data_IF_606357617819
#
_entry.id   IF_606357617819
#
_cell.length_a   1.000
_cell.length_b   1.000
_cell.length_c   1.000
_cell.angle_alpha   90.00
_cell.angle_beta   90.00
_cell.angle_gamma   90.00
#
_symmetry.space_group_name_H-M   'P 1'
#
loop_
_entity.id
_entity.type
_entity.pdbx_description
1 polymer ?
#
# COMPACT_ATOMS: atom_id res chain seq x y z
N UNK A 1 4.63 33.88 6.34
CA UNK A 1 4.39 34.29 5.36
C UNK A 1 5.05 33.69 4.57
N UNK A 2 4.60 32.17 3.63
CA UNK A 2 5.19 31.00 2.42
C UNK A 2 6.18 32.32 1.80
N UNK A 3 7.08 32.34 1.45
CA UNK A 3 7.51 32.79 -0.11
C UNK A 3 7.57 31.97 -1.19
N UNK A 4 6.95 32.33 -1.75
CA UNK A 4 6.74 31.42 -3.23
C UNK A 4 7.92 32.18 -4.81
N UNK A 5 9.17 31.51 -4.90
CA UNK A 5 9.93 32.34 -6.09
C UNK A 5 9.36 31.30 -7.58
N UNK A 6 9.28 32.19 -8.30
CA UNK A 6 8.82 32.14 -9.74
C UNK A 6 10.18 31.34 -10.58
N UNK A 7 10.50 30.28 -10.48
CA UNK A 7 11.62 30.10 -11.38
C UNK A 7 11.31 29.60 -13.06
N UNK A 8 12.22 30.28 -13.75
CA UNK A 8 11.75 30.23 -15.39
C UNK A 8 12.09 28.56 -15.63
N UNK A 9 11.33 27.80 -16.57
CA UNK A 9 11.42 26.67 -16.55
C UNK A 9 12.05 26.49 -18.12
N UNK A 10 13.83 26.03 -17.88
CA UNK A 10 14.09 26.15 -20.08
C UNK A 10 13.09 24.89 -20.39
N UNK A 11 12.98 25.67 -22.10
CA UNK A 11 12.21 25.42 -23.22
C UNK A 11 12.22 23.76 -23.07
N UNK A 12 13.71 23.17 -23.37
CA UNK A 12 13.97 21.65 -23.05
C UNK A 12 13.08 20.60 -22.29
N UNK A 13 12.68 21.53 -20.82
CA UNK A 13 12.08 20.55 -19.62
C UNK A 13 10.64 21.27 -19.77
N UNK A 14 10.17 21.88 -20.61
CA UNK A 14 8.79 22.62 -20.44
C UNK A 14 7.68 21.40 -20.23
N UNK A 15 8.02 20.55 -21.03
CA UNK A 15 6.57 18.94 -21.17
C UNK A 15 6.90 18.13 -20.03
N UNK A 16 8.19 17.99 -19.49
CA UNK A 16 8.38 17.26 -18.53
C UNK A 16 8.02 18.07 -17.42
N UNK A 17 7.99 18.99 -16.87
CA UNK A 17 7.68 19.80 -15.81
C UNK A 17 6.17 19.78 -16.10
N UNK A 18 5.31 20.05 -17.06
CA UNK A 18 3.55 19.82 -17.42
C UNK A 18 3.48 18.80 -16.73
N UNK A 19 3.74 17.36 -17.62
CA UNK A 19 3.33 16.56 -17.40
C UNK A 19 3.69 15.81 -15.68
N UNK A 20 4.42 16.47 -14.95
CA UNK A 20 5.21 16.45 -13.29
C UNK A 20 3.74 17.63 -12.73
N UNK A 21 3.69 18.51 -12.98
CA UNK A 21 2.15 19.31 -12.34
C UNK A 21 1.01 18.58 -12.58
N UNK A 22 0.65 18.11 -13.71
CA UNK A 22 -0.46 17.34 -13.80
C UNK A 22 -0.67 16.17 -12.84
N UNK A 23 0.50 15.14 -13.37
CA UNK A 23 0.29 14.35 -11.92
C UNK A 23 0.52 15.09 -10.22
N UNK A 24 0.94 15.94 -10.39
CA UNK A 24 0.75 15.59 -8.83
C UNK A 24 -0.70 16.78 -8.42
N UNK A 25 -1.51 17.58 -9.44
CA UNK A 25 -2.48 18.07 -9.24
C UNK A 25 -3.57 16.72 -8.82
N UNK A 26 -3.32 15.92 -10.09
CA UNK A 26 -4.16 14.85 -10.40
C UNK A 26 -3.75 14.15 -8.68
N UNK A 27 -3.01 13.88 -7.64
CA UNK A 27 -2.54 13.19 -6.71
C UNK A 27 -2.94 14.27 -5.70
N UNK A 28 -2.90 15.40 -5.57
CA UNK A 28 -3.29 16.39 -4.76
C UNK A 28 -4.81 16.94 -4.81
N UNK A 29 -5.71 16.09 -5.81
CA UNK A 29 -7.41 15.74 -6.07
C UNK A 29 -7.59 14.86 -5.74
N UNK A 30 -6.95 13.78 -4.86
CA UNK A 30 -7.46 12.58 -4.56
C UNK A 30 -8.03 12.84 -3.04
N UNK A 31 -8.81 11.52 -2.81
CA UNK A 31 -9.58 11.71 -1.40
C UNK A 31 -8.63 10.47 -0.89
N UNK A 32 -8.22 11.07 0.70
CA UNK A 32 -7.83 10.32 1.07
C UNK A 32 -8.18 9.00 1.74
N UNK A 33 -7.92 7.91 2.15
CA UNK A 33 -8.81 6.72 2.65
C UNK A 33 -9.34 6.89 3.88
N UNK A 34 -10.72 6.69 3.81
CA UNK A 34 -11.37 6.64 4.63
C UNK A 34 -11.89 5.13 5.34
N UNK A 35 -12.66 4.79 6.33
CA UNK A 35 -13.09 3.46 7.14
C UNK A 35 -13.46 2.60 6.35
N UNK A 36 -14.95 3.56 5.27
CA UNK A 36 -16.02 3.31 4.43
C UNK A 36 -15.72 2.21 3.30
N UNK A 37 -14.76 3.36 2.39
CA UNK A 37 -14.03 3.03 0.84
C UNK A 37 -13.13 1.72 1.68
N UNK A 38 -12.39 1.35 2.43
CA UNK A 38 -11.54 0.46 2.96
C UNK A 38 -12.30 -0.80 2.99
N UNK A 39 -13.70 -0.62 3.86
CA UNK A 39 -14.65 -1.67 3.64
C UNK A 39 -15.35 -2.23 2.62
N UNK A 40 -15.32 -1.22 1.58
CA UNK A 40 -15.63 -1.40 0.38
C UNK A 40 -14.55 -2.28 -0.27
N UNK A 41 -13.58 -2.24 -0.20
CA UNK A 41 -12.49 -3.01 -0.83
C UNK A 41 -12.05 -4.58 -0.51
N UNK A 42 -12.63 -4.38 0.81
CA UNK A 42 -12.13 -5.51 1.73
C UNK A 42 -13.45 -6.43 1.42
N UNK A 43 -14.76 -6.05 1.39
CA UNK A 43 -15.71 -7.03 1.16
C UNK A 43 -15.65 -7.79 -0.28
N UNK A 44 -15.53 -6.70 -1.55
CA UNK A 44 -14.88 -7.22 -2.84
C UNK A 44 -13.78 -7.62 -2.71
N UNK A 45 -12.91 -7.89 -2.16
CA UNK A 45 -11.69 -8.94 -2.09
C UNK A 45 -11.61 -9.91 -1.78
N UNK A 46 -10.87 -10.77 -2.57
CA UNK A 46 -10.79 -12.70 -1.98
C UNK A 46 -9.56 -12.52 -0.67
N UNK A 47 -9.78 -13.74 -0.41
CA UNK A 47 -8.97 -14.19 0.68
C UNK A 47 -7.53 -14.06 0.17
N UNK A 48 -6.79 -14.00 -0.34
CA UNK A 48 -5.76 -13.59 -1.08
C UNK A 48 -5.55 -12.27 -1.06
N UNK A 49 -6.14 -11.51 -1.31
CA UNK A 49 -6.02 -9.97 -1.14
C UNK A 49 -6.33 -9.50 0.10
N UNK A 50 -6.75 -10.05 0.71
CA UNK A 50 -7.37 -9.72 2.03
C UNK A 50 -6.20 -10.09 3.21
N UNK A 51 -5.85 -11.01 3.07
CA UNK A 51 -4.15 -11.90 3.70
C UNK A 51 -2.97 -10.91 3.19
N UNK A 52 -2.76 -10.51 1.64
CA UNK A 52 -1.55 -9.25 1.95
C UNK A 52 -1.80 -8.10 2.33
N UNK A 53 -2.92 -7.90 2.10
CA UNK A 53 -3.54 -6.56 3.00
C UNK A 53 -3.56 -6.52 4.06
N UNK A 54 -3.71 -7.45 5.13
CA UNK A 54 -4.05 -7.84 6.52
C UNK A 54 -2.08 -7.91 7.54
N UNK A 55 -1.28 -8.81 6.36
CA UNK A 55 0.35 -8.97 6.57
C UNK A 55 0.81 -7.68 6.42
N UNK A 56 0.50 -6.79 5.24
CA UNK A 56 1.51 -5.54 5.15
C UNK A 56 1.20 -4.54 6.26
N UNK A 57 -0.15 -4.51 6.24
CA UNK A 57 -0.48 -3.73 7.28
C UNK A 57 -0.32 -3.70 8.85
N UNK A 58 -0.10 -5.01 9.40
CA UNK A 58 0.69 -5.30 10.85
C UNK A 58 1.59 -5.01 10.40
N UNK A 59 2.86 -5.38 9.58
CA UNK A 59 3.74 -5.13 9.74
C UNK A 59 4.66 -3.49 9.52
N UNK A 60 3.04 -2.70 8.71
CA UNK A 60 3.65 -1.02 8.75
C UNK A 60 3.15 -0.51 10.22
N UNK A 61 2.53 -0.91 11.20
CA UNK A 61 1.96 -0.91 12.14
C UNK A 61 3.04 -0.77 13.33
N UNK A 62 3.50 -2.09 12.84
CA UNK A 62 4.70 -2.58 13.78
C UNK A 62 6.27 -2.14 13.55
N UNK A 63 6.13 -0.49 12.65
CA UNK A 63 7.30 -0.11 11.92
C UNK A 63 8.22 -1.05 11.24
N UNK A 64 8.14 -2.36 10.83
CA UNK A 64 8.93 -3.47 10.52
C UNK A 64 8.89 -3.14 8.91
N UNK A 65 10.10 -3.29 8.21
CA UNK A 65 10.09 -3.07 6.47
C UNK A 65 9.92 -4.76 6.34
N UNK A 66 9.22 -4.32 5.04
CA UNK A 66 8.48 -6.00 4.61
C UNK A 66 9.15 -5.57 3.29
N UNK A 67 9.76 -6.76 3.51
CA UNK A 67 10.03 -6.77 1.48
C UNK A 67 9.65 -7.86 1.03
N UNK A 68 8.83 -7.97 -0.50
CA UNK A 68 7.75 -8.25 -1.34
C UNK A 68 8.54 -9.99 -1.50
N UNK A 69 9.46 -10.28 -1.09
CA UNK A 69 9.79 -11.90 -0.99
C UNK A 69 9.40 -12.15 0.12
N UNK A 70 9.65 -11.63 1.50
CA UNK A 70 8.98 -12.14 2.59
C UNK A 70 7.78 -12.13 2.87
N UNK A 71 7.14 -10.87 1.80
CA UNK A 71 5.45 -10.66 2.05
C UNK A 71 4.59 -11.80 1.35
N UNK A 72 5.22 -12.55 0.12
CA UNK A 72 4.94 -13.45 -0.80
C UNK A 72 4.82 -14.94 0.17
N UNK A 73 6.33 -15.00 0.55
CA UNK A 73 6.68 -16.15 1.58
C UNK A 73 5.81 -16.95 2.00
N UNK A 74 5.46 -15.50 3.13
CA UNK A 74 4.45 -15.56 4.65
C UNK A 74 2.83 -15.95 4.00
N UNK A 75 2.79 -15.43 3.18
CA UNK A 75 1.56 -15.94 2.47
C UNK A 75 1.05 -17.15 1.04
N UNK A 76 1.79 -17.64 1.27
CA UNK A 76 2.46 -19.10 -0.21
C UNK A 76 1.63 -18.33 -1.26
N UNK A 77 2.25 -17.37 -1.59
CA UNK A 77 2.55 -16.90 -2.72
C UNK A 77 3.39 -16.55 -3.70
N UNK A 78 3.50 -17.02 -5.12
CA UNK A 78 4.81 -16.36 -5.74
C UNK A 78 4.60 -14.68 -5.89
N UNK A 79 6.09 -14.49 -6.28
CA UNK A 79 6.43 -12.51 -6.27
C UNK A 79 5.39 -12.33 -7.41
N UNK A 80 4.85 -13.31 -8.41
CA UNK A 80 4.21 -12.78 -9.47
C UNK A 80 2.68 -12.72 -8.98
N UNK A 81 2.34 -13.34 -7.93
CA UNK A 81 0.82 -13.53 -7.45
C UNK A 81 0.91 -11.96 -6.48
N UNK A 82 1.32 -12.19 -6.13
CA UNK A 82 1.94 -10.86 -5.14
C UNK A 82 1.78 -9.49 -5.82
N UNK A 83 2.52 -9.05 -6.45
CA UNK A 83 2.79 -8.44 -8.03
C UNK A 83 1.51 -8.17 -8.55
N UNK A 84 0.24 -9.44 -8.74
CA UNK A 84 -0.76 -9.03 -9.31
C UNK A 84 -1.95 -8.74 -8.45
N UNK A 85 -1.92 -8.89 -7.23
CA UNK A 85 -2.87 -8.72 -6.10
C UNK A 85 -2.53 -6.89 -6.06
N UNK A 86 -1.26 -6.94 -5.49
CA UNK A 86 -1.05 -4.98 -5.38
C UNK A 86 -1.46 -4.58 -7.02
N UNK A 87 -1.52 -4.83 -8.06
CA UNK A 87 -1.96 -3.94 -9.30
C UNK A 87 -3.51 -4.27 -8.90
N UNK A 88 -4.10 -5.36 -8.94
CA UNK A 88 -5.62 -5.55 -9.13
C UNK A 88 -5.99 -4.25 -8.13
N UNK A 89 -5.36 -4.20 -6.16
CA UNK A 89 -5.98 -3.55 -5.64
C UNK A 89 -5.76 -2.00 -5.99
N UNK A 90 -4.54 -1.35 -6.46
CA UNK A 90 -4.20 -0.23 -6.85
C UNK A 90 -4.99 0.08 -8.04
N UNK A 91 -5.48 -0.98 -8.97
CA UNK A 91 -6.50 -0.55 -9.79
C UNK A 91 -7.48 -0.62 -9.38
N UNK A 92 -8.45 -0.52 -8.30
CA UNK A 92 -9.36 -0.12 -7.76
C UNK A 92 -9.39 0.85 -7.17
N UNK A 93 -8.23 0.63 -6.83
CA UNK A 93 -8.03 2.33 -6.01
C UNK A 93 -8.25 3.65 -6.90
N UNK A 94 -7.47 2.85 -7.80
CA UNK A 94 -7.68 4.50 -9.19
C UNK A 94 -9.01 4.71 -9.47
N UNK A 95 -9.76 3.97 -9.90
CA UNK A 95 -11.07 3.73 -10.33
C UNK A 95 -12.10 4.59 -9.28
N UNK A 96 -11.53 4.39 -8.08
CA UNK A 96 -12.01 5.14 -6.82
C UNK A 96 -11.85 6.57 -6.53
N UNK A 97 -10.86 6.85 -7.58
CA UNK A 97 -9.98 8.28 -7.57
C UNK A 97 -9.57 8.27 -6.17
N UNK A 98 -8.82 7.17 -6.04
CA UNK A 98 -8.12 7.26 -4.23
C UNK A 98 -6.68 7.23 -4.21
N UNK A 99 -5.57 7.70 -3.40
CA UNK A 99 -4.23 7.28 -3.37
C UNK A 99 -3.99 5.25 -3.64
N UNK A 100 -2.93 4.88 -4.19
CA UNK A 100 -2.54 3.87 -4.07
C UNK A 100 -2.44 3.29 -2.32
N UNK A 101 -3.36 1.70 -2.46
CA UNK A 101 -3.31 1.76 -1.27
C UNK A 101 -1.60 0.31 -0.94
N UNK A 102 -0.94 0.11 -2.11
CA UNK A 102 0.16 -0.43 -1.86
C UNK A 102 0.95 0.12 -2.75
N UNK A 103 2.68 0.07 -2.73
CA UNK A 103 3.59 0.23 -3.13
C UNK A 103 4.70 -0.58 -3.09
N UNK A 104 5.54 -0.37 -4.22
CA UNK A 104 7.13 -1.12 -3.93
C UNK A 104 7.95 -0.04 -4.04
N UNK A 105 8.83 0.18 -2.92
CA UNK A 105 10.17 1.27 -2.94
C UNK A 105 11.29 0.14 -2.58
N UNK A 106 12.17 0.76 -3.58
CA UNK A 106 13.00 -0.68 -3.76
C UNK A 106 14.04 0.71 -3.01
N UNK A 107 14.99 0.21 -1.94
CA UNK A 107 15.82 0.40 -1.24
C UNK A 107 17.35 -0.64 -1.84
N UNK A 108 18.33 0.52 -1.43
CA UNK A 108 19.62 -0.43 -1.46
C UNK A 108 20.02 -0.63 -0.21
N UNK A 109 20.82 -1.92 0.35
CA UNK A 109 21.18 -2.34 1.21
C UNK A 109 22.79 -3.07 1.03
N UNK A 110 23.52 -2.41 1.70
CA UNK A 110 24.92 -2.81 1.94
C UNK A 110 24.94 -4.38 3.35
N UNK A 111 24.95 -5.22 2.75
CA UNK A 111 25.27 -6.44 3.23
C UNK A 111 26.58 -6.38 3.98
N UNK A 112 26.97 -7.41 5.14
CA UNK A 112 28.06 -7.85 6.02
C UNK A 112 28.81 -7.95 5.11
N UNK A 113 28.80 -8.48 4.16
CA UNK A 113 30.84 -9.12 3.04
C UNK A 113 30.35 -7.55 2.41
N UNK A 114 30.19 -6.55 2.59
CA UNK A 114 30.51 -5.48 1.60
C UNK A 114 29.54 -4.86 0.34
N UNK A 115 28.57 -6.38 0.24
CA UNK A 115 27.77 -6.51 -1.34
C UNK A 115 26.59 -5.57 -1.01
N UNK A 116 26.37 -4.39 -1.85
CA UNK A 116 24.66 -4.10 -2.03
C UNK A 116 24.38 -4.73 -2.64
N UNK A 117 22.80 -4.47 -1.97
CA UNK A 117 21.56 -5.62 -2.96
C UNK A 117 20.34 -4.64 -2.97
N UNK A 118 20.07 -4.72 -3.81
CA UNK A 118 18.81 -3.99 -4.04
C UNK A 118 17.41 -4.48 -4.05
N UNK A 119 16.74 -4.33 -2.33
CA UNK A 119 15.66 -4.62 -1.71
C UNK A 119 14.19 -3.98 -2.48
N UNK A 120 13.51 -4.66 -2.61
CA UNK A 120 11.52 -4.04 -2.75
C UNK A 120 10.90 -3.75 -1.49
N UNK A 121 10.45 -3.43 -0.86
CA UNK A 121 9.52 -2.95 0.18
C UNK A 121 8.16 -2.82 -0.23
N UNK A 122 6.99 -3.66 -0.14
CA UNK A 122 5.93 -2.77 0.04
C UNK A 122 5.86 -1.70 1.52
N UNK A 123 4.90 -0.80 1.01
CA UNK A 123 4.91 0.33 1.74
C UNK A 123 3.72 0.50 1.33
N UNK A 124 2.84 1.32 2.23
CA UNK A 124 1.27 1.60 2.80
C UNK A 124 1.30 2.55 3.42
N UNK A 125 0.56 3.50 3.74
CA UNK A 125 0.39 4.55 4.41
C UNK A 125 -0.15 3.90 5.87
N UNK A 126 0.12 4.65 6.77
CA UNK A 126 0.02 4.30 8.28
C UNK A 126 -1.67 4.26 8.45
N UNK A 127 -2.39 5.23 8.16
CA UNK A 127 -3.72 5.74 8.31
C UNK A 127 -4.47 4.33 7.54
N UNK A 128 -3.94 4.14 6.27
CA UNK A 128 -4.48 2.91 5.27
C UNK A 128 -4.53 1.64 6.19
N UNK A 129 -3.23 1.52 6.47
CA UNK A 129 -3.06 0.24 7.42
C UNK A 129 -4.26 0.05 8.32
N UNK A 130 -4.47 1.19 9.42
CA UNK A 130 -5.37 1.18 10.59
C UNK A 130 -6.73 0.62 10.18
N UNK A 131 -6.90 1.48 8.64
CA UNK A 131 -8.42 1.41 8.65
C UNK A 131 -8.65 -0.22 7.91
N UNK A 132 -7.65 -0.98 7.50
CA UNK A 132 -7.80 -2.00 7.43
C UNK A 132 -7.63 -3.24 8.43
N UNK A 133 -6.77 -2.62 9.55
CA UNK A 133 -6.93 -3.16 11.04
C UNK A 133 -8.24 -2.98 11.56
N UNK A 134 -8.57 -2.21 11.40
CA UNK A 134 -10.61 -1.85 11.89
C UNK A 134 -11.52 -2.88 11.57
N UNK A 135 -11.22 -2.91 10.04
CA UNK A 135 -12.28 -3.99 9.16
C UNK A 135 -12.01 -5.81 9.55
N UNK A 136 -10.69 -5.41 9.29
CA UNK A 136 -10.41 -6.82 9.65
C UNK A 136 -10.68 -7.51 10.74
N UNK A 137 -10.79 -6.18 11.96
CA UNK A 137 -11.01 -6.65 13.37
C UNK A 137 -12.71 -6.92 13.33
N UNK A 138 -13.73 -5.76 12.37
CA UNK A 138 -15.02 -5.92 12.73
C UNK A 138 -15.39 -7.11 11.73
N UNK A 139 -14.82 -7.64 11.16
CA UNK A 139 -15.19 -8.85 10.51
C UNK A 139 -15.19 -10.04 11.26
N UNK A 140 -14.27 -10.25 12.41
CA UNK A 140 -13.70 -11.34 12.96
C UNK A 140 -14.86 -11.22 13.62
N UNK A 141 -15.51 -9.45 14.64
CA UNK A 141 -16.26 -10.08 15.45
C UNK A 141 -17.69 -9.80 15.21
N UNK A 142 -18.15 -10.33 13.63
CA UNK A 142 -18.80 -10.86 12.87
C UNK A 142 -19.48 -11.59 12.56
N UNK A 143 -18.27 -12.82 12.63
CA UNK A 143 -17.59 -14.21 12.13
C UNK A 143 -17.02 -14.91 12.65
N UNK A 144 -17.55 -14.65 14.15
CA UNK A 144 -16.12 -15.28 14.99
C UNK A 144 -16.06 -16.94 14.42
N UNK A 145 -15.00 -17.35 14.28
CA UNK A 145 -14.36 -18.70 14.36
C UNK A 145 -14.58 -19.75 14.92
N UNK A 146 -15.43 -20.63 14.49
CA UNK A 146 -15.64 -21.85 15.36
C UNK A 146 -14.90 -22.45 16.22
N UNK A 147 -13.56 -22.39 16.31
CA UNK A 147 -12.21 -22.83 17.10
C UNK A 147 -12.10 -21.88 17.79
N UNK A 148 -12.62 -20.68 18.64
CA UNK A 148 -12.90 -19.95 19.36
C UNK A 148 -13.91 -19.78 20.64
N UNK A 149 -14.70 -21.11 20.67
CA UNK A 149 -15.64 -21.47 21.57
C UNK A 149 -15.25 -22.47 22.72
N UNK A 150 -13.94 -22.69 22.32
CA UNK A 150 -13.60 -24.23 22.97
C UNK A 150 -12.48 -23.68 24.83
N UNK A 151 -12.52 -21.99 24.68
CA UNK A 151 -11.61 -21.95 25.92
C UNK A 151 -12.37 -20.76 26.88
N UNK A 152 -13.55 -20.82 27.08
CA UNK A 152 -14.95 -21.21 28.20
C UNK A 152 -14.81 -21.56 29.38
#
# INVERSE_FOLDING_TARGET
MTNYVMVPVPEEHVLEIMQRVVRLAQQASMEDWDEESVAEIWEASDEVTRSLLSFVARNVLMGKPLTDVAAADAIQLSLREAASVMRDVNETSKDMSRPSMLMLKATSETLPNGRTVDLRHFVMSEDTAKHIRSVERAQFEQDPHPLMDDER
#
